data_IF_439221159659
#
_entry.id   IF_439221159659
#
_cell.length_a   1.000
_cell.length_b   1.000
_cell.length_c   1.000
_cell.angle_alpha   90.00
_cell.angle_beta   90.00
_cell.angle_gamma   90.00
#
_symmetry.space_group_name_H-M   'P 1'
#
loop_
_entity.id
_entity.type
_entity.pdbx_description
1 polymer ?
#
# COMPACT_ATOMS: atom_id res chain seq x y z
N UNK A 1 -0.15 -7.18 11.87
CA UNK A 1 0.00 -5.86 13.56
C UNK A 1 1.01 -6.69 14.36
N UNK A 2 1.12 -8.00 14.53
CA UNK A 2 1.87 -8.55 15.71
C UNK A 2 3.28 -8.20 15.80
N UNK A 3 3.90 -7.67 14.74
CA UNK A 3 5.42 -7.24 14.45
C UNK A 3 5.24 -5.85 14.50
N UNK A 4 4.49 -5.26 14.53
CA UNK A 4 4.60 -3.29 14.38
C UNK A 4 4.56 -3.32 15.88
N UNK A 5 3.63 -3.87 16.47
CA UNK A 5 3.30 -3.45 18.36
C UNK A 5 4.30 -4.48 18.73
N UNK A 6 4.83 -5.55 18.56
CA UNK A 6 6.39 -5.52 18.93
C UNK A 6 7.15 -5.30 18.52
N UNK A 7 7.35 -4.50 17.64
CA UNK A 7 8.65 -3.41 17.56
C UNK A 7 8.35 -2.12 18.21
N UNK A 8 7.33 -1.69 18.48
CA UNK A 8 6.92 -0.37 19.00
C UNK A 8 7.00 -0.64 20.42
N UNK A 9 6.17 -1.73 21.29
CA UNK A 9 6.75 -1.98 22.96
C UNK A 9 8.34 -1.94 22.79
N UNK A 10 9.37 -2.35 21.95
CA UNK A 10 10.64 -2.32 22.03
C UNK A 10 11.47 -1.64 21.76
N UNK A 11 10.77 -0.41 21.26
CA UNK A 11 11.28 0.96 21.09
C UNK A 11 11.04 2.00 22.00
N UNK A 12 9.55 2.05 22.92
CA UNK A 12 9.11 2.89 23.62
C UNK A 12 7.78 3.68 22.40
N UNK A 13 7.00 4.22 23.23
CA UNK A 13 5.86 5.09 22.33
C UNK A 13 6.50 6.05 21.85
N UNK A 14 7.74 7.08 22.65
CA UNK A 14 8.32 8.42 21.97
C UNK A 14 9.08 8.03 21.17
N UNK A 15 10.18 6.82 20.92
CA UNK A 15 11.09 6.20 20.09
C UNK A 15 10.24 6.48 18.75
N UNK A 16 9.01 4.93 19.08
CA UNK A 16 8.43 4.73 17.99
C UNK A 16 7.30 5.74 17.05
N UNK A 17 6.80 6.62 18.20
CA UNK A 17 6.15 7.64 17.53
C UNK A 17 7.27 8.70 16.49
N UNK A 18 8.57 9.02 16.98
CA UNK A 18 8.91 9.94 16.29
C UNK A 18 9.47 9.13 15.04
N UNK A 19 10.06 7.58 15.06
CA UNK A 19 10.09 7.13 14.01
C UNK A 19 8.92 6.93 13.09
N UNK A 20 7.81 6.85 13.38
CA UNK A 20 6.84 7.09 12.35
C UNK A 20 6.38 8.40 11.71
N UNK A 21 6.43 9.31 12.24
CA UNK A 21 6.89 10.86 11.94
C UNK A 21 7.86 10.76 11.14
N UNK A 22 8.56 10.23 11.14
CA UNK A 22 9.86 10.36 10.44
C UNK A 22 9.71 9.50 8.95
N UNK A 23 9.18 8.33 9.03
CA UNK A 23 8.55 7.54 8.06
C UNK A 23 7.70 8.12 7.12
N UNK A 24 6.81 8.58 7.72
CA UNK A 24 5.43 9.90 6.93
C UNK A 24 6.24 10.85 5.88
N UNK A 25 6.94 11.73 7.03
CA UNK A 25 7.54 12.75 6.21
C UNK A 25 8.53 12.43 5.47
N UNK A 26 9.68 11.39 5.52
CA UNK A 26 10.23 10.82 4.13
C UNK A 26 9.37 10.01 3.15
N UNK A 27 8.18 9.68 3.54
CA UNK A 27 7.16 9.48 2.31
C UNK A 27 6.86 10.24 1.41
N UNK A 28 5.98 11.39 2.64
CA UNK A 28 5.31 12.48 1.81
C UNK A 28 6.20 13.28 1.30
N UNK A 29 7.11 14.03 2.12
CA UNK A 29 7.82 15.48 1.93
C UNK A 29 9.19 14.92 1.67
N UNK A 30 10.28 13.91 1.50
CA UNK A 30 11.66 13.30 1.34
C UNK A 30 11.82 14.32 -0.05
N UNK A 31 13.07 13.94 -0.11
CA UNK A 31 14.11 14.72 -1.15
C UNK A 31 12.86 14.71 -2.76
N UNK A 32 12.79 16.22 -3.69
CA UNK A 32 12.02 16.22 -4.63
C UNK A 32 12.78 15.35 -5.85
N UNK A 33 14.04 15.24 -5.70
CA UNK A 33 14.83 14.27 -6.95
C UNK A 33 14.46 12.47 -6.33
N UNK A 34 13.88 12.19 -5.66
CA UNK A 34 13.13 10.75 -5.88
C UNK A 34 11.52 10.72 -5.81
N UNK A 35 11.46 9.75 -6.51
CA UNK A 35 9.70 9.56 -7.19
C UNK A 35 9.20 8.85 -5.58
N UNK A 36 7.97 8.94 -5.01
CA UNK A 36 7.28 8.94 -3.68
C UNK A 36 7.29 6.97 -3.56
N UNK A 37 7.13 6.66 -5.03
CA UNK A 37 7.12 5.37 -5.38
C UNK A 37 8.72 4.46 -4.65
N UNK A 38 10.05 5.63 -5.02
CA UNK A 38 10.91 4.87 -4.38
C UNK A 38 11.43 5.21 -2.81
N UNK A 39 10.54 6.57 -2.68
CA UNK A 39 10.80 6.68 -1.52
C UNK A 39 10.05 5.52 -0.64
N UNK A 40 9.18 4.86 -0.92
CA UNK A 40 8.12 3.82 -0.21
C UNK A 40 9.27 2.83 -0.71
N UNK A 41 9.49 2.06 -1.12
CA UNK A 41 10.70 1.53 -1.60
C UNK A 41 11.62 1.24 -0.30
N UNK A 42 12.28 2.36 -0.39
CA UNK A 42 13.10 2.80 0.76
C UNK A 42 12.69 2.23 2.09
N UNK A 43 11.42 2.88 2.58
CA UNK A 43 10.44 2.30 3.43
C UNK A 43 10.06 0.77 3.67
N UNK A 44 9.87 0.52 2.50
CA UNK A 44 9.41 -1.41 3.19
C UNK A 44 10.67 -1.71 3.31
N UNK A 45 11.99 -1.89 2.83
CA UNK A 45 13.43 -2.75 2.81
C UNK A 45 14.35 -2.39 3.60
N UNK A 46 14.07 -0.84 4.55
CA UNK A 46 14.84 -0.37 5.16
C UNK A 46 14.25 0.03 6.65
N UNK A 47 14.82 -0.27 7.71
CA UNK A 47 14.53 0.15 8.80
C UNK A 47 14.80 1.76 9.41
N UNK A 48 15.85 2.47 8.71
CA UNK A 48 15.79 4.25 8.69
C UNK A 48 15.04 4.55 7.53
N UNK A 49 14.30 5.73 7.69
CA UNK A 49 13.73 6.24 8.54
C UNK A 49 12.71 5.46 9.27
N UNK A 50 12.13 4.77 9.05
CA UNK A 50 10.84 3.66 10.21
C UNK A 50 11.28 2.98 10.55
N UNK A 51 10.91 1.74 10.83
CA UNK A 51 11.34 0.49 11.46
C UNK A 51 10.52 -0.49 11.36
N UNK A 52 10.89 -1.53 11.88
CA UNK A 52 10.49 -3.21 11.61
C UNK A 52 8.70 -2.84 11.99
N UNK A 53 7.93 -3.49 10.87
CA UNK A 53 6.42 -3.50 11.01
C UNK A 53 5.54 -2.11 10.43
N UNK A 54 6.43 -1.14 10.28
CA UNK A 54 5.95 0.13 9.54
C UNK A 54 6.55 -0.08 8.39
N UNK A 55 5.57 -1.60 7.62
CA UNK A 55 6.02 -1.57 6.11
C UNK A 55 3.93 -1.12 4.98
N UNK A 56 4.58 -1.68 3.86
CA UNK A 56 3.17 -1.22 2.78
C UNK A 56 2.15 -1.25 3.23
N UNK A 57 1.67 -1.96 4.53
CA UNK A 57 0.32 -1.77 4.43
C UNK A 57 0.00 -0.24 5.41
N UNK A 58 0.74 0.20 6.05
CA UNK A 58 0.74 1.14 6.92
C UNK A 58 0.95 2.44 6.13
N UNK A 59 1.96 2.19 5.17
CA UNK A 59 2.30 3.14 4.43
C UNK A 59 1.02 3.76 3.39
N UNK A 60 0.71 2.60 2.89
CA UNK A 60 -0.76 2.59 1.67
C UNK A 60 -1.71 3.47 2.50
N UNK A 61 -2.10 3.07 3.90
CA UNK A 61 -3.22 3.82 5.01
C UNK A 61 -2.68 5.32 5.08
N UNK A 62 -1.46 5.81 5.09
CA UNK A 62 -1.40 7.12 4.98
C UNK A 62 -1.58 8.17 3.61
N UNK A 63 -1.13 7.06 2.72
CA UNK A 63 -1.68 7.69 1.01
C UNK A 63 -2.72 7.33 1.28
N UNK A 64 -4.02 6.69 1.41
CA UNK A 64 -5.58 6.72 1.59
C UNK A 64 -5.95 7.88 2.66
N UNK A 65 -4.96 8.50 3.68
CA UNK A 65 -5.93 9.64 3.88
C UNK A 65 -5.27 10.93 3.39
N UNK A 66 -3.83 11.02 2.39
CA UNK A 66 -3.39 11.70 2.25
C UNK A 66 -4.00 11.89 0.65
N UNK A 67 -4.84 11.44 -0.23
CA UNK A 67 -4.91 10.69 -1.43
C UNK A 67 -5.92 10.76 -1.72
N UNK A 68 -7.04 10.86 -0.83
CA UNK A 68 -8.23 9.55 -0.61
C UNK A 68 -9.20 9.73 -2.00
N UNK A 69 -8.54 10.57 -3.05
CA UNK A 69 -9.22 10.18 -3.87
C UNK A 69 -8.29 9.68 -5.21
N UNK A 70 -7.06 9.08 -5.06
CA UNK A 70 -6.26 8.38 -5.61
C UNK A 70 -5.87 7.18 -5.32
N UNK A 71 -5.98 7.08 -3.56
CA UNK A 71 -5.41 5.81 -3.13
C UNK A 71 -6.44 5.00 -2.64
N UNK A 72 -6.59 3.53 -2.98
CA UNK A 72 -7.74 2.18 -2.64
C UNK A 72 -7.49 2.15 -1.64
N UNK A 73 -8.16 2.02 -0.27
CA UNK A 73 -7.73 1.50 0.93
C UNK A 73 -7.72 -0.37 0.81
N UNK A 74 -7.32 -0.80 -0.69
CA UNK A 74 -6.54 -2.16 -0.64
C UNK A 74 -5.05 -2.19 -0.65
N UNK A 75 -4.42 -2.38 0.63
CA UNK A 75 -3.40 -2.13 1.69
C UNK A 75 -2.18 -2.45 0.92
N UNK A 76 -2.15 -3.50 -0.12
CA UNK A 76 -1.08 -4.58 0.13
C UNK A 76 -1.67 -4.55 -1.46
N UNK A 77 -0.32 -4.86 -2.27
CA UNK A 77 -0.08 -5.65 -3.70
C UNK A 77 -0.54 -6.96 -3.52
N UNK A 78 -0.16 -8.18 -2.34
CA UNK A 78 -0.87 -9.42 -2.72
C UNK A 78 -0.34 -9.91 -1.05
N UNK A 79 -1.57 -10.91 -0.65
CA UNK A 79 -1.65 -11.50 0.47
C UNK A 79 -2.24 -12.72 0.43
N UNK A 80 -2.14 -13.98 1.49
CA UNK A 80 -2.85 -14.63 1.40
C UNK A 80 -4.70 -14.98 1.51
N UNK A 81 -5.05 -13.48 2.27
CA UNK A 81 -6.55 -13.03 2.26
C UNK A 81 -7.09 -12.21 1.21
N UNK A 82 -6.08 -11.80 0.40
CA UNK A 82 -6.45 -11.00 -1.06
C UNK A 82 -5.66 -9.49 -1.06
N UNK A 83 -5.36 -8.87 -2.03
CA UNK A 83 -4.75 -7.86 -2.60
C UNK A 83 -5.10 -7.49 -3.50
N UNK A 84 -3.98 -6.30 -4.16
CA UNK A 84 -4.36 -5.47 -5.37
C UNK A 84 -4.29 -6.47 -6.50
N UNK A 85 -3.60 -7.42 -6.87
CA UNK A 85 -2.99 -8.92 -7.44
C UNK A 85 -4.27 -10.15 -7.49
N UNK A 86 -4.81 -10.08 -6.39
CA UNK A 86 -5.44 -11.09 -6.10
C UNK A 86 -7.39 -10.68 -6.55
N UNK A 87 -7.61 -9.78 -6.37
CA UNK A 87 -8.61 -8.99 -6.62
C UNK A 87 -8.61 -8.47 -8.12
N UNK A 88 -7.78 -7.98 -8.79
CA UNK A 88 -7.39 -7.94 -10.29
C UNK A 88 -7.37 -9.70 -11.20
N UNK A 89 -7.32 -10.62 -10.84
CA UNK A 89 -7.48 -11.72 -10.82
C UNK A 89 -8.79 -12.12 -10.47
N UNK A 90 -9.26 -11.83 -9.67
CA UNK A 90 -10.70 -12.67 -9.40
C UNK A 90 -11.88 -11.77 -10.37
N UNK A 91 -11.74 -9.86 -10.19
CA UNK A 91 -12.51 -9.69 -11.05
C UNK A 91 -12.56 -9.25 -12.09
N UNK A 92 -11.20 -8.97 -12.37
CA UNK A 92 -11.23 -9.05 -13.99
C UNK A 92 -10.01 -9.79 -14.80
N UNK A 93 -10.31 -10.59 -14.11
CA UNK A 93 -9.13 -12.36 -14.75
C UNK A 93 -8.16 -11.65 -15.32
N UNK A 94 -7.14 -10.51 -14.46
CA UNK A 94 -5.84 -9.97 -15.33
C UNK A 94 -5.04 -10.85 -14.16
N UNK A 95 -3.92 -11.01 -14.90
CA UNK A 95 -2.30 -11.97 -13.95
C UNK A 95 -1.94 -10.94 -14.19
N UNK A 96 -1.64 -9.90 -12.85
CA UNK A 96 -0.19 -9.29 -12.74
C UNK A 96 0.88 -9.79 -12.20
N UNK A 97 2.15 -9.21 -12.77
CA UNK A 97 3.24 -9.60 -12.33
C UNK A 97 3.70 -10.28 -11.04
N UNK A 98 4.37 -11.30 -11.15
CA UNK A 98 4.90 -12.35 -9.22
C UNK A 98 5.96 -11.01 -8.18
N UNK A 99 5.92 -10.41 -7.97
CA UNK A 99 6.48 -9.67 -6.83
C UNK A 99 8.36 -10.42 -7.22
N UNK A 100 8.26 -11.45 -7.57
CA UNK A 100 10.06 -12.26 -7.24
C UNK A 100 10.19 -12.45 -9.30
N UNK A 101 9.10 -11.88 -9.72
CA UNK A 101 9.67 -12.19 -11.42
C UNK A 101 9.93 -10.70 -11.94
N UNK A 102 8.90 -9.73 -11.78
CA UNK A 102 8.94 -8.23 -12.15
C UNK A 102 10.48 -7.97 -11.69
N UNK A 103 10.60 -7.01 -12.79
CA UNK A 103 11.78 -5.76 -12.54
C UNK A 103 11.34 -4.60 -11.70
N UNK A 104 10.02 -4.55 -11.56
CA UNK A 104 9.59 -3.45 -10.36
C UNK A 104 9.82 -3.59 -8.99
N UNK A 105 10.02 -2.54 -8.44
CA UNK A 105 9.75 -2.67 -7.12
C UNK A 105 8.90 -2.83 -6.26
N UNK A 106 8.64 -3.22 -5.27
CA UNK A 106 7.39 -2.75 -4.11
C UNK A 106 6.60 -1.63 -4.32
N UNK A 107 7.29 -1.19 -4.01
CA UNK A 107 6.72 0.80 -4.18
C UNK A 107 6.05 1.09 -5.37
N UNK A 108 6.89 0.47 -6.91
CA UNK A 108 6.37 0.70 -7.75
C UNK A 108 5.30 0.12 -7.76
N UNK A 109 5.29 -1.18 -7.55
CA UNK A 109 4.43 -2.17 -7.48
C UNK A 109 2.85 -1.84 -6.90
N UNK A 110 2.82 -0.97 -5.44
CA UNK A 110 1.71 -0.57 -4.99
C UNK A 110 1.24 0.23 -5.53
N UNK A 111 1.90 1.28 -5.90
CA UNK A 111 1.56 2.61 -6.97
C UNK A 111 0.51 2.26 -8.34
N UNK A 112 1.60 1.31 -9.30
CA UNK A 112 0.95 1.21 -10.43
C UNK A 112 -0.17 0.18 -10.44
N UNK A 113 -0.24 -0.83 -9.19
CA UNK A 113 -1.69 -1.47 -9.37
C UNK A 113 -2.89 -1.21 -8.43
N UNK A 114 -2.40 0.18 -7.82
CA UNK A 114 -3.55 0.93 -7.21
C UNK A 114 -4.41 1.15 -7.99
N UNK A 115 -3.48 2.00 -9.31
CA UNK A 115 -4.02 3.16 -10.35
C UNK A 115 -4.37 2.07 -11.34
N UNK A 116 -3.90 1.12 -11.63
CA UNK A 116 -5.01 0.13 -12.49
C UNK A 116 -5.92 -0.27 -12.21
N UNK A 117 -6.19 -0.85 -10.57
CA UNK A 117 -7.41 -1.15 -10.37
C UNK A 117 -8.47 -0.06 -10.47
N UNK A 118 -8.47 1.25 -10.08
CA UNK A 118 -9.08 2.66 -10.28
C UNK A 118 -9.57 2.83 -12.09
N UNK A 119 -8.68 2.49 -12.82
CA UNK A 119 -8.53 2.72 -13.98
C UNK A 119 -9.52 2.01 -14.81
N UNK A 120 -9.46 0.93 -14.32
CA UNK A 120 -10.55 -0.72 -14.17
C UNK A 120 -11.78 -0.74 -14.10
N UNK A 121 -12.33 0.26 -13.22
CA UNK A 121 -13.09 0.62 -12.08
C UNK A 121 -14.04 1.35 -13.05
N UNK A 122 -13.50 2.51 -13.55
CA UNK A 122 -13.74 3.83 -13.93
C UNK A 122 -14.10 4.70 -13.11
N UNK A 123 -15.34 5.45 -13.55
CA UNK A 123 -15.88 6.52 -12.91
C UNK A 123 -17.01 6.59 -12.56
N UNK A 124 -17.65 5.37 -11.85
CA UNK A 124 -19.02 4.96 -11.65
C UNK A 124 -19.26 5.15 -10.21
N UNK A 125 -18.34 4.83 -9.36
CA UNK A 125 -18.51 4.68 -8.31
C UNK A 125 -18.27 6.15 -7.46
N UNK A 126 -19.43 6.98 -6.26
CA UNK A 126 -19.22 7.80 -5.53
C UNK A 126 -17.55 8.24 -5.16
N UNK A 127 -17.00 7.95 -4.94
CA UNK A 127 -15.60 7.65 -4.34
C UNK A 127 -14.91 6.52 -4.54
N UNK A 128 -13.67 7.06 -4.26
CA UNK A 128 -12.35 5.92 -4.21
C UNK A 128 -12.69 4.44 -2.75
N UNK A 129 -13.31 5.24 -1.85
CA UNK A 129 -13.55 4.06 -1.30
C UNK A 129 -14.84 3.05 -1.09
N UNK A 130 -15.84 3.70 -2.11
CA UNK A 130 -16.38 2.67 -2.48
C UNK A 130 -16.52 1.98 -3.22
N UNK A 131 -15.46 2.59 -4.47
CA UNK A 131 -14.67 1.66 -5.54
C UNK A 131 -13.79 0.35 -4.78
N UNK A 132 -13.18 0.57 -3.76
CA UNK A 132 -12.36 -0.49 -2.60
C UNK A 132 -14.02 -1.50 -2.36
N UNK A 133 -14.68 -0.96 -1.49
CA UNK A 133 -15.77 -1.45 -0.97
C UNK A 133 -16.60 -2.76 -2.21
N UNK A 134 -16.20 -2.09 -3.19
CA UNK A 134 -17.24 -2.99 -4.41
C UNK A 134 -15.83 -3.86 -4.77
N UNK A 135 -15.24 -3.53 -4.81
CA UNK A 135 -13.58 -4.87 -5.20
C UNK A 135 -13.51 -6.16 -3.92
N UNK A 136 -13.51 -5.75 -3.02
CA UNK A 136 -13.74 -6.67 -2.07
C UNK A 136 -14.62 -7.66 -1.93
N UNK A 137 -16.21 -6.69 -2.25
CA UNK A 137 -17.23 -7.74 -2.59
C UNK A 137 -17.18 -8.47 -3.76
N UNK A 138 -16.92 -8.24 -5.00
CA UNK A 138 -16.75 -8.36 -6.16
C UNK A 138 -15.73 -9.71 -6.26
N UNK A 139 -14.36 -9.48 -5.56
CA UNK A 139 -13.39 -10.36 -5.19
C UNK A 139 -13.97 -11.94 -4.69
N UNK A 140 -15.19 -11.48 -3.84
CA UNK A 140 -15.59 -13.19 -2.98
C UNK A 140 -16.77 -13.23 -3.61
N UNK A 141 -17.31 -13.11 -4.58
CA UNK A 141 -18.19 -13.35 -5.38
C UNK A 141 -18.11 -14.52 -6.31
N UNK A 142 -16.91 -14.47 -6.67
CA UNK A 142 -16.62 -15.71 -7.86
C UNK A 142 -15.77 -17.11 -7.57
N UNK A 143 -16.94 -17.54 -6.46
CA UNK A 143 -16.25 -18.83 -6.22
C UNK A 143 -17.54 -20.35 -6.79
#
# INVERSE_FOLDING_TARGET
MAVFNSAWNRLGDRAAAVRVRRAVDHLLRGTAERDIEDRMQTLIVTDDPGFTGFRESLLTRVLCVVQPTRFLPILIYTSPHGGKKEIARAVFGLDLPSPRTTSMTAGRLAFWSNDLLLRLCGTGFVDVAHTAEYLWWAKDQHH
#
